data_IF_758862735794
#
_entry.id   IF_758862735794
#
_cell.length_a   1.000
_cell.length_b   1.000
_cell.length_c   1.000
_cell.angle_alpha   90.00
_cell.angle_beta   90.00
_cell.angle_gamma   90.00
#
_symmetry.space_group_name_H-M   'P 1'
#
loop_
_entity.id
_entity.type
_entity.pdbx_description
1 polymer ?
#
# COMPACT_ATOMS: atom_id res chain seq x y z
N UNK A 1 -2.24 -18.45 8.70
CA UNK A 1 -1.03 -17.99 8.28
C UNK A 1 -0.83 -17.02 6.80
N UNK A 2 0.06 -15.80 6.71
CA UNK A 2 -0.41 -15.15 5.61
C UNK A 2 0.73 -15.57 4.77
N UNK A 3 0.48 -16.03 3.70
CA UNK A 3 0.78 -16.31 2.19
C UNK A 3 0.73 -15.36 1.13
N UNK A 4 2.66 -14.95 1.09
CA UNK A 4 2.95 -13.81 0.13
C UNK A 4 2.54 -13.94 -1.32
N UNK A 5 1.66 -12.98 -1.88
CA UNK A 5 1.62 -12.80 -2.92
C UNK A 5 2.88 -13.13 -4.10
N UNK A 6 3.83 -14.03 -4.72
CA UNK A 6 4.89 -13.70 -5.63
C UNK A 6 4.61 -12.54 -6.61
N UNK A 7 5.38 -12.10 -7.21
CA UNK A 7 5.74 -11.36 -8.84
C UNK A 7 5.25 -9.86 -8.20
N UNK A 8 4.89 -9.27 -9.51
CA UNK A 8 4.57 -7.67 -9.60
C UNK A 8 3.43 -7.77 -9.63
N UNK A 9 2.56 -6.64 -9.18
CA UNK A 9 0.97 -6.47 -9.38
C UNK A 9 1.29 -5.61 -10.81
N UNK A 10 -0.07 -6.08 -11.49
CA UNK A 10 -0.30 -5.63 -13.49
C UNK A 10 -0.36 -4.26 -13.52
N UNK A 11 -0.49 -3.24 -11.99
CA UNK A 11 -0.70 -2.28 -12.12
C UNK A 11 0.64 -1.19 -11.14
N UNK A 12 2.11 -2.08 -11.46
CA UNK A 12 2.77 -1.71 -10.57
C UNK A 12 3.37 -0.45 -11.36
N UNK A 13 3.50 0.01 -12.12
CA UNK A 13 4.25 1.10 -13.12
C UNK A 13 2.97 2.22 -13.03
N UNK A 14 1.59 1.60 -12.64
CA UNK A 14 0.72 2.93 -12.53
C UNK A 14 1.20 4.72 -12.03
N UNK A 15 1.52 5.18 -12.66
CA UNK A 15 2.29 7.12 -12.01
C UNK A 15 1.83 7.16 -10.91
N UNK A 16 0.50 7.20 -10.30
CA UNK A 16 -0.14 7.30 -8.64
C UNK A 16 0.91 6.22 -8.13
N UNK A 17 1.12 4.87 -8.09
CA UNK A 17 1.69 3.80 -7.36
C UNK A 17 2.83 4.25 -7.21
N UNK A 18 3.60 4.67 -8.04
CA UNK A 18 5.47 4.66 -8.36
C UNK A 18 5.44 6.15 -7.94
N UNK A 19 4.66 7.39 -8.19
CA UNK A 19 5.16 8.57 -7.42
C UNK A 19 4.69 8.53 -5.58
N UNK A 20 3.31 7.42 -5.58
CA UNK A 20 2.98 7.22 -3.76
C UNK A 20 4.64 6.53 -3.17
N UNK A 21 4.76 5.39 -3.80
CA UNK A 21 5.87 4.69 -3.12
C UNK A 21 7.24 5.72 -2.90
N UNK A 22 7.66 6.28 -3.84
CA UNK A 22 8.28 6.96 -4.05
C UNK A 22 8.93 8.07 -2.97
N UNK A 23 7.40 8.40 -3.16
CA UNK A 23 7.70 10.06 -1.74
C UNK A 23 7.62 9.54 -0.37
N UNK A 24 6.52 8.02 -0.24
CA UNK A 24 6.43 7.71 0.83
C UNK A 24 7.92 6.73 1.45
N UNK A 25 8.79 6.19 0.63
CA UNK A 25 9.29 4.92 1.37
C UNK A 25 10.45 5.31 0.54
N UNK A 26 10.71 6.04 -0.67
CA UNK A 26 11.50 5.44 -2.03
C UNK A 26 11.48 4.45 -2.29
N UNK A 27 10.36 3.89 -2.61
CA UNK A 27 10.31 2.02 -3.26
C UNK A 27 10.44 1.22 -2.39
N UNK A 28 11.01 1.72 -1.25
CA UNK A 28 11.15 0.41 -0.29
C UNK A 28 10.05 -0.14 0.79
N UNK A 29 9.73 -1.56 -0.07
CA UNK A 29 8.33 -2.30 0.41
C UNK A 29 8.80 -2.56 1.83
N UNK A 30 9.96 -2.57 2.67
CA UNK A 30 10.30 -2.94 3.91
C UNK A 30 10.00 -1.81 4.86
N UNK A 31 9.85 -0.75 4.48
CA UNK A 31 10.39 0.09 5.34
C UNK A 31 9.27 0.50 6.28
N UNK A 32 9.92 0.72 7.47
CA UNK A 32 9.04 0.96 9.11
C UNK A 32 9.35 2.23 9.62
N UNK A 33 8.22 3.21 10.02
CA UNK A 33 8.90 4.46 10.70
C UNK A 33 8.10 4.20 12.11
N UNK A 34 9.09 3.97 13.16
CA UNK A 34 8.66 3.65 14.57
C UNK A 34 8.00 5.22 14.91
N UNK A 35 8.07 6.24 14.33
CA UNK A 35 7.64 7.90 15.11
C UNK A 35 6.42 8.17 14.25
N UNK A 36 5.76 7.30 13.84
CA UNK A 36 4.31 7.51 13.07
C UNK A 36 4.22 5.74 12.57
N UNK A 37 3.42 4.75 13.21
CA UNK A 37 3.73 3.77 13.01
C UNK A 37 3.29 3.84 11.69
N UNK A 38 3.69 3.67 10.71
CA UNK A 38 3.61 4.13 9.14
C UNK A 38 4.70 2.77 8.46
N UNK A 39 4.36 1.90 7.58
CA UNK A 39 4.51 0.42 7.60
C UNK A 39 4.54 0.72 5.42
N UNK A 40 5.46 -0.37 5.45
CA UNK A 40 5.66 -0.30 4.03
C UNK A 40 5.51 0.46 2.44
N UNK A 41 5.95 -0.04 1.69
CA UNK A 41 5.99 1.03 0.64
C UNK A 41 5.12 2.22 0.44
N UNK A 42 4.43 2.11 0.90
CA UNK A 42 3.23 3.70 0.80
C UNK A 42 2.62 4.07 2.48
N UNK A 43 3.49 3.67 3.23
CA UNK A 43 3.91 4.53 4.69
C UNK A 43 2.57 3.88 5.17
N UNK A 44 1.89 2.70 5.12
CA UNK A 44 0.39 2.43 5.67
C UNK A 44 0.00 2.39 7.43
N UNK A 45 -0.74 3.00 8.02
CA UNK A 45 -1.09 2.80 9.10
C UNK A 45 -1.87 1.43 9.47
N UNK A 46 -1.54 0.85 10.35
CA UNK A 46 -2.78 -0.83 10.11
C UNK A 46 -4.34 -0.65 10.19
N UNK A 47 -4.71 0.15 10.22
CA UNK A 47 -6.19 0.44 10.60
C UNK A 47 -6.48 0.98 9.07
N UNK A 48 -5.93 1.65 8.40
CA UNK A 48 -5.81 1.77 6.99
C UNK A 48 -5.63 0.50 6.00
N UNK A 49 -4.24 -0.19 6.63
CA UNK A 49 -4.53 -1.20 5.78
C UNK A 49 -5.51 -2.58 5.47
N UNK A 50 -5.78 -2.12 7.31
CA UNK A 50 -7.04 -3.45 7.33
C UNK A 50 -8.48 -2.80 6.21
N UNK A 51 -8.34 -1.70 6.75
CA UNK A 51 -9.95 -1.17 5.92
C UNK A 51 -9.88 -1.36 4.32
N UNK A 52 -8.73 -1.49 3.62
CA UNK A 52 -8.44 -1.35 2.32
C UNK A 52 -8.32 -2.37 1.72
N UNK A 53 -7.79 -3.51 2.82
CA UNK A 53 -7.59 -5.09 2.03
C UNK A 53 -8.74 -5.97 2.55
N UNK A 54 -10.31 -5.43 3.25
CA UNK A 54 -11.04 -5.92 3.06
C UNK A 54 -12.08 -5.08 2.30
N UNK A 55 -11.74 -4.04 1.57
CA UNK A 55 -12.62 -3.29 0.70
C UNK A 55 -12.15 -3.86 -0.60
N UNK A 56 -10.73 -4.36 -0.73
CA UNK A 56 -10.24 -4.99 -1.99
C UNK A 56 -10.63 -6.39 -1.83
N UNK A 57 -10.79 -7.09 -0.81
CA UNK A 57 -11.47 -8.16 -1.14
C UNK A 57 -10.73 -9.12 -0.91
N UNK A 58 -9.49 -8.60 -0.04
CA UNK A 58 -8.16 -9.60 0.26
C UNK A 58 -8.46 -9.72 1.50
N UNK A 59 -9.26 -10.51 2.72
CA UNK A 59 -9.22 -11.03 3.81
C UNK A 59 -8.11 -11.20 4.45
N UNK A 60 -7.63 -12.09 3.75
CA UNK A 60 -6.11 -12.59 4.46
C UNK A 60 -5.10 -11.88 4.64
N UNK A 61 -4.99 -10.40 4.31
CA UNK A 61 -3.98 -9.48 4.40
C UNK A 61 -4.33 -8.31 5.41
N UNK A 62 -5.65 -8.77 6.17
CA UNK A 62 -6.22 -8.22 7.54
C UNK A 62 -5.72 -8.24 8.62
N UNK A 63 -4.69 -7.51 9.20
CA UNK A 63 -3.92 -7.79 10.37
C UNK A 63 -2.09 -7.94 9.50
N UNK A 64 -2.26 -8.55 8.67
CA UNK A 64 -0.48 -8.49 8.11
C UNK A 64 -0.03 -7.08 7.96
N UNK A 65 1.27 -7.14 8.91
CA UNK A 65 1.80 -5.60 8.88
C UNK A 65 2.15 -5.39 7.72
N UNK A 66 1.88 -4.47 7.06
CA UNK A 66 1.98 -4.04 5.43
C UNK A 66 3.68 -4.21 4.95
N UNK A 67 4.72 -3.51 6.36
CA UNK A 67 5.90 -3.68 5.76
C UNK A 67 6.61 -5.47 5.97
N UNK A 68 5.70 -6.45 5.98
CA UNK A 68 5.89 -7.56 6.08
C UNK A 68 5.23 -8.14 5.18
N UNK A 69 4.31 -8.10 4.21
CA UNK A 69 3.64 -7.92 2.79
C UNK A 69 4.29 -8.02 1.81
N UNK A 70 4.21 -9.06 0.70
CA UNK A 70 5.04 -8.56 -0.62
C UNK A 70 4.51 -7.61 -1.21
N UNK A 71 5.52 -7.47 -2.24
CA UNK A 71 5.41 -5.76 -3.05
C UNK A 71 4.36 -6.18 -4.12
N UNK A 72 3.83 -6.91 -4.32
CA UNK A 72 2.13 -7.62 -4.89
C UNK A 72 1.17 -6.61 -4.02
N UNK A 73 1.30 -7.31 -2.75
CA UNK A 73 0.14 -7.19 -2.08
C UNK A 73 -0.05 -5.56 -1.89
N UNK A 74 1.00 -5.20 -1.42
CA UNK A 74 1.12 -3.53 -1.23
C UNK A 74 1.01 -3.03 -1.96
N UNK A 75 0.88 -3.00 -3.29
CA UNK A 75 0.80 -2.44 -4.55
C UNK A 75 -1.02 -2.59 -4.78
N UNK A 76 -1.52 -3.85 -4.40
CA UNK A 76 -2.38 -3.85 -4.52
C UNK A 76 -3.46 -3.20 -3.58
N UNK A 77 -3.46 -3.49 -2.57
CA UNK A 77 -4.02 -2.63 -1.28
C UNK A 77 -4.14 -0.73 -1.43
N UNK A 78 -2.71 -0.45 -1.63
CA UNK A 78 -2.39 0.97 -2.07
C UNK A 78 -3.62 1.52 -3.61
N UNK A 79 -3.57 0.27 -4.83
CA UNK A 79 -4.40 0.77 -5.75
C UNK A 79 -5.97 0.70 -5.46
N UNK A 80 -6.06 -0.23 -5.05
CA UNK A 80 -7.52 -0.23 -4.04
C UNK A 80 -8.10 1.00 -3.76
N UNK A 81 -7.18 1.18 -2.13
CA UNK A 81 -7.59 2.26 -1.34
C UNK A 81 -7.53 3.61 -2.65
N UNK A 82 -6.63 3.80 -3.54
CA UNK A 82 -6.76 4.89 -4.12
C UNK A 82 -8.13 4.84 -5.27
N UNK A 83 -8.30 3.77 -5.69
CA UNK A 83 -9.62 3.65 -6.47
C UNK A 83 -10.75 3.54 -5.64
N UNK A 84 -10.87 3.72 -4.57
CA UNK A 84 -12.31 3.99 -4.02
C UNK A 84 -11.86 5.04 -2.57
N UNK A 85 -10.47 5.79 -2.65
CA UNK A 85 -10.65 7.30 -2.00
C UNK A 85 -9.63 8.30 -2.46
N UNK A 86 -9.14 8.07 -3.78
CA UNK A 86 -8.01 8.94 -4.13
C UNK A 86 -7.35 8.96 -3.58
N UNK A 87 -6.33 9.69 -3.76
CA UNK A 87 -4.84 10.12 -3.43
C UNK A 87 -5.17 11.09 -1.95
N UNK A 88 -6.07 11.19 -1.44
CA UNK A 88 -6.38 11.89 -0.19
C UNK A 88 -5.77 11.13 0.97
N UNK A 89 -5.65 9.71 1.59
CA UNK A 89 -4.78 9.23 2.12
C UNK A 89 -3.59 9.66 1.96
N UNK A 90 -3.10 9.81 1.33
CA UNK A 90 -1.31 10.60 0.80
C UNK A 90 -1.54 11.78 1.25
N UNK A 91 -2.56 12.59 1.42
CA UNK A 91 -2.49 13.89 1.43
C UNK A 91 -2.53 14.36 0.08
N UNK A 92 -3.66 13.92 -0.79
CA UNK A 92 -3.91 14.69 -2.32
C UNK A 92 -2.93 15.04 -3.36
N UNK A 93 -1.89 13.99 -3.29
CA UNK A 93 -1.22 14.04 -4.36
C UNK A 93 -0.85 12.80 -5.23
N UNK A 94 0.01 12.93 -6.40
CA UNK A 94 0.49 11.92 -7.39
C UNK A 94 -1.26 11.99 -8.10
N UNK A 95 -2.27 12.72 -7.76
CA UNK A 95 -2.59 12.48 -8.90
C UNK A 95 -2.57 12.52 -10.45
N UNK A 96 -2.70 11.58 -11.21
CA UNK A 96 -2.93 12.08 -12.63
C UNK A 96 -3.68 13.54 -13.09
N UNK A 97 -3.17 14.35 -13.91
CA UNK A 97 -3.78 15.52 -14.40
C UNK A 97 -5.10 15.47 -15.18
#
# INVERSE_FOLDING_TARGET
TYTPTPGTHPRHDEPFLVCTRTREASGRYTAYNPAGPYMGAYQFLQSTWNSAANHAGRPNLIGVPPHTASAYDQDEVAWALYQWQGSRPWGGMCDPE
#
